data_IF_713289814051
#
_entry.id   IF_713289814051
#
_cell.length_a   1.000
_cell.length_b   1.000
_cell.length_c   1.000
_cell.angle_alpha   90.00
_cell.angle_beta   90.00
_cell.angle_gamma   90.00
#
_symmetry.space_group_name_H-M   'P 1'
#
loop_
_entity.id
_entity.type
_entity.pdbx_description
1 polymer ?
#
# COMPACT_ATOMS: atom_id res chain seq x y z
N UNK A 1 -21.30 -1.75 31.26
CA UNK A 1 -21.87 -2.74 29.72
C UNK A 1 -20.95 -3.75 29.51
N UNK A 2 -20.95 -4.64 29.61
CA UNK A 2 -19.57 -5.87 28.56
C UNK A 2 -19.29 -5.38 27.60
N UNK A 3 -18.33 -5.28 26.75
CA UNK A 3 -18.11 -4.34 25.41
C UNK A 3 -17.68 -5.70 24.73
N UNK A 4 -18.02 -7.09 24.87
CA UNK A 4 -17.88 -8.08 24.28
C UNK A 4 -18.88 -9.00 23.39
N UNK A 5 -19.25 -9.07 22.04
CA UNK A 5 -20.18 -8.93 21.00
C UNK A 5 -19.31 -10.23 20.64
N UNK A 6 -19.35 -11.63 20.88
CA UNK A 6 -18.70 -12.83 19.73
C UNK A 6 -19.22 -12.74 18.65
N UNK A 7 -18.44 -13.23 17.26
CA UNK A 7 -19.19 -13.18 16.05
C UNK A 7 -18.82 -14.41 15.80
N UNK A 8 -19.16 -15.04 14.61
CA UNK A 8 -18.58 -16.12 13.76
C UNK A 8 -18.16 -15.39 12.42
N UNK A 9 -17.30 -15.82 12.46
CA UNK A 9 -16.28 -15.14 10.91
C UNK A 9 -15.40 -16.60 10.12
N UNK A 10 -16.24 -16.15 8.82
CA UNK A 10 -15.32 -17.57 7.88
C UNK A 10 -13.79 -16.97 7.41
N UNK A 11 -12.69 -17.67 7.88
CA UNK A 11 -11.44 -16.96 7.32
C UNK A 11 -11.07 -17.37 5.77
N UNK A 12 -11.31 -18.61 5.43
CA UNK A 12 -11.48 -18.75 4.11
C UNK A 12 -9.81 -19.34 3.99
N UNK A 13 -9.06 -19.18 2.99
CA UNK A 13 -7.60 -18.71 2.90
C UNK A 13 -6.77 -18.06 4.03
N UNK A 14 -7.17 -17.68 4.71
CA UNK A 14 -6.76 -17.29 6.17
C UNK A 14 -6.47 -17.78 6.90
N UNK A 15 -7.23 -19.03 7.17
CA UNK A 15 -7.02 -19.71 8.07
C UNK A 15 -5.89 -20.69 8.50
N UNK A 16 -5.49 -20.88 7.44
CA UNK A 16 -3.76 -20.95 7.56
C UNK A 16 -2.66 -20.20 7.86
N UNK A 17 -3.09 -18.52 8.06
CA UNK A 17 -2.29 -17.99 8.12
C UNK A 17 -2.15 -17.61 9.87
N UNK A 18 -4.14 -17.95 10.22
CA UNK A 18 -4.28 -18.06 11.77
C UNK A 18 -3.74 -19.02 12.63
N UNK A 19 -3.66 -20.24 12.15
CA UNK A 19 -3.15 -21.97 12.47
C UNK A 19 -1.93 -21.62 12.50
N UNK A 20 -0.95 -20.86 11.91
CA UNK A 20 0.55 -20.62 12.02
C UNK A 20 0.71 -19.55 13.00
N UNK A 21 -0.02 -18.91 12.74
CA UNK A 21 0.21 -17.57 14.10
C UNK A 21 -0.04 -18.23 15.16
N UNK A 22 -0.90 -19.30 15.62
CA UNK A 22 -1.17 -20.20 16.75
C UNK A 22 -0.02 -21.20 16.91
N UNK A 23 0.54 -22.10 16.06
CA UNK A 23 1.50 -22.73 16.07
C UNK A 23 2.53 -22.57 16.46
N UNK A 24 3.27 -20.71 16.38
CA UNK A 24 4.44 -20.19 16.64
C UNK A 24 4.28 -19.98 18.08
N UNK A 25 3.14 -20.15 18.53
CA UNK A 25 3.16 -19.99 20.12
C UNK A 25 3.37 -18.36 20.44
N UNK A 26 2.94 -17.34 19.18
CA UNK A 26 3.20 -16.04 19.10
C UNK A 26 1.61 -15.67 20.16
N UNK A 27 0.75 -16.34 19.88
CA UNK A 27 -0.66 -16.03 20.44
C UNK A 27 -1.15 -17.12 21.25
N UNK A 28 -2.15 -17.10 22.23
CA UNK A 28 -2.30 -17.26 23.23
C UNK A 28 -4.49 -17.91 22.62
N UNK A 29 -4.65 -17.33 21.50
CA UNK A 29 -5.47 -17.75 21.06
C UNK A 29 -6.16 -16.80 19.60
N UNK A 30 -7.21 -17.80 19.19
CA UNK A 30 -7.40 -17.02 17.83
C UNK A 30 -7.83 -15.76 18.10
N UNK A 31 -9.05 -15.48 19.22
CA UNK A 31 -9.42 -14.04 19.24
C UNK A 31 -8.16 -13.18 19.26
N UNK A 32 -6.90 -13.50 19.73
CA UNK A 32 -5.82 -12.44 20.35
C UNK A 32 -4.84 -12.51 19.16
N UNK A 33 -5.10 -13.47 18.11
CA UNK A 33 -4.49 -13.02 16.80
C UNK A 33 -5.04 -12.21 15.84
N UNK A 34 -6.56 -12.25 15.92
CA UNK A 34 -7.67 -11.12 15.11
C UNK A 34 -7.55 -10.13 15.75
N UNK A 35 -7.40 -10.05 17.04
CA UNK A 35 -7.34 -8.65 17.70
C UNK A 35 -5.99 -7.66 16.91
N UNK A 36 -4.70 -8.27 17.29
CA UNK A 36 -3.69 -8.23 17.01
C UNK A 36 -3.61 -7.52 15.13
N UNK A 37 -4.33 -8.68 14.48
CA UNK A 37 -4.38 -8.38 13.15
C UNK A 37 -5.29 -7.21 12.87
N UNK A 38 -6.11 -6.96 13.10
CA UNK A 38 -7.46 -5.52 12.85
C UNK A 38 -6.39 -4.04 13.74
N UNK A 39 -5.24 -4.28 15.20
CA UNK A 39 -4.35 -2.84 15.04
C UNK A 39 -3.08 -2.66 14.23
N UNK A 40 -2.95 -4.29 13.34
CA UNK A 40 -2.02 -3.75 12.25
C UNK A 40 -2.69 -3.35 11.70
N UNK A 41 -3.65 -3.38 10.86
CA UNK A 41 -4.38 -3.02 9.49
C UNK A 41 -4.95 -1.67 10.14
N UNK A 42 -5.43 -1.24 11.40
CA UNK A 42 -5.54 0.36 11.59
C UNK A 42 -4.22 1.08 11.53
N UNK A 43 -3.48 0.72 12.15
CA UNK A 43 -1.69 1.26 11.60
C UNK A 43 -1.55 1.65 10.47
N UNK A 44 -1.87 0.90 9.59
CA UNK A 44 -1.64 0.32 8.34
C UNK A 44 -2.37 1.18 7.56
N UNK A 45 -3.61 1.47 7.61
CA UNK A 45 -4.46 2.24 7.60
C UNK A 45 -4.38 4.11 7.66
N UNK A 46 -3.73 3.83 8.85
CA UNK A 46 -3.80 5.64 9.67
C UNK A 46 -2.29 5.82 8.77
N UNK A 47 -1.33 5.18 8.74
CA UNK A 47 0.06 5.74 8.21
C UNK A 47 -0.26 6.06 6.85
N UNK A 48 -0.82 5.28 5.40
CA UNK A 48 -1.51 5.78 4.33
C UNK A 48 -1.99 7.07 4.42
N UNK A 49 -3.05 7.21 5.26
CA UNK A 49 -3.97 8.05 5.15
C UNK A 49 -3.04 9.27 5.30
N UNK A 50 -1.99 9.52 6.49
CA UNK A 50 -1.49 10.34 6.59
C UNK A 50 -0.25 10.90 5.55
N UNK A 51 0.25 9.65 5.12
CA UNK A 51 1.21 9.87 3.59
C UNK A 51 0.35 10.50 2.42
N UNK A 52 -0.89 9.85 2.53
CA UNK A 52 -1.42 10.82 1.42
C UNK A 52 -1.45 11.80 1.49
N UNK A 53 -1.97 12.55 3.01
CA UNK A 53 -2.26 13.79 3.30
C UNK A 53 -1.27 14.81 3.01
N UNK A 54 0.08 14.66 3.65
CA UNK A 54 1.24 14.84 3.15
C UNK A 54 1.43 15.67 1.81
N UNK A 55 1.16 14.51 1.08
CA UNK A 55 1.29 14.16 0.02
C UNK A 55 0.08 15.67 -1.00
N UNK A 56 -0.86 15.49 -0.59
CA UNK A 56 -1.63 16.16 -1.03
C UNK A 56 -1.61 17.58 -0.51
N UNK A 57 -1.08 17.87 0.60
CA UNK A 57 -0.41 19.37 1.10
C UNK A 57 0.64 20.19 0.21
N UNK A 58 1.34 18.91 -0.13
CA UNK A 58 2.66 19.46 -0.63
C UNK A 58 2.06 19.82 -1.82
N UNK A 59 1.11 19.08 -2.85
CA UNK A 59 0.54 19.54 -4.59
C UNK A 59 0.19 20.82 -3.96
N UNK A 60 -0.81 20.79 -3.10
CA UNK A 60 -1.83 22.31 -2.67
C UNK A 60 -0.62 23.05 -2.77
N UNK A 61 -0.03 23.29 -1.81
CA UNK A 61 1.23 24.21 -1.66
C UNK A 61 2.51 24.51 -2.39
N UNK A 62 2.52 23.78 -3.72
CA UNK A 62 3.38 24.15 -4.75
C UNK A 62 3.25 24.85 -5.29
N UNK A 63 4.05 26.04 -5.71
CA UNK A 63 3.73 27.21 -6.26
C UNK A 63 4.03 27.54 -7.87
N UNK A 64 4.47 26.40 -8.16
CA UNK A 64 4.68 25.90 -9.80
C UNK A 64 3.22 26.08 -10.87
N UNK A 65 3.09 26.53 -11.90
CA UNK A 65 2.17 26.48 -12.56
C UNK A 65 1.60 25.08 -13.16
N UNK A 66 0.24 25.25 -12.86
CA UNK A 66 0.18 24.19 -14.32
C UNK A 66 -0.15 23.82 -15.28
N UNK A 67 0.91 22.65 -15.40
CA UNK A 67 1.40 21.99 -17.12
C UNK A 67 0.05 21.14 -17.89
N UNK A 68 0.07 21.98 -18.84
CA UNK A 68 -0.66 21.42 -19.82
C UNK A 68 -0.97 19.73 -19.94
N UNK A 69 -1.55 18.95 -20.11
CA UNK A 69 -1.50 17.66 -20.33
C UNK A 69 -0.79 17.14 -21.46
N UNK A 70 -1.25 17.97 -22.79
CA UNK A 70 -0.28 17.48 -24.21
C UNK A 70 0.76 17.80 -24.20
N UNK A 71 1.59 18.90 -23.49
CA UNK A 71 3.18 18.58 -23.14
C UNK A 71 3.85 17.96 -22.44
N UNK A 72 3.13 17.36 -20.83
CA UNK A 72 3.14 16.02 -20.32
C UNK A 72 3.74 14.91 -21.35
N UNK A 73 2.20 14.83 -21.79
CA UNK A 73 2.17 13.24 -22.62
C UNK A 73 3.57 13.41 -23.63
N UNK A 74 3.82 14.80 -24.40
CA UNK A 74 5.11 14.91 -25.46
C UNK A 74 6.30 14.48 -24.40
N UNK A 75 6.52 15.10 -23.58
CA UNK A 75 7.44 14.28 -22.78
C UNK A 75 8.53 13.61 -22.41
N UNK A 76 6.74 12.65 -21.72
CA UNK A 76 7.41 11.42 -21.28
C UNK A 76 7.58 10.29 -22.41
N UNK A 77 6.91 10.98 -23.89
CA UNK A 77 6.62 10.01 -24.97
C UNK A 77 8.39 10.13 -25.53
N UNK A 78 8.80 11.67 -25.26
CA UNK A 78 10.23 11.66 -26.24
C UNK A 78 11.32 10.86 -24.78
N UNK A 79 11.31 11.35 -23.61
CA UNK A 79 12.17 10.20 -22.78
C UNK A 79 12.06 8.38 -22.66
N UNK A 80 10.91 8.41 -23.26
CA UNK A 80 10.58 6.71 -23.53
C UNK A 80 11.06 6.30 -24.65
N UNK A 81 11.21 7.11 -25.59
CA UNK A 81 11.93 6.76 -26.68
C UNK A 81 13.34 6.90 -26.97
N UNK A 82 13.98 7.83 -25.73
CA UNK A 82 15.87 7.88 -25.73
C UNK A 82 15.97 6.69 -24.80
N UNK A 83 14.76 6.26 -23.99
CA UNK A 83 15.54 4.82 -23.16
C UNK A 83 15.53 3.54 -24.02
N UNK A 84 14.22 3.58 -24.87
CA UNK A 84 14.11 2.44 -25.66
C UNK A 84 15.22 2.49 -26.81
N UNK A 85 15.80 3.65 -26.94
CA UNK A 85 16.86 4.23 -28.21
C UNK A 85 18.34 3.34 -27.38
N UNK A 86 18.69 3.66 -26.31
CA UNK A 86 20.23 3.53 -25.43
C UNK A 86 19.56 1.78 -24.64
N UNK A 87 18.87 1.76 -25.09
CA UNK A 87 18.62 0.05 -24.67
C UNK A 87 19.05 -0.77 -25.93
N UNK A 88 18.19 -0.68 -27.12
CA UNK A 88 18.84 -1.23 -28.32
C UNK A 88 20.13 -0.78 -28.69
N UNK A 89 20.78 0.27 -28.48
CA UNK A 89 22.42 -0.07 -28.45
C UNK A 89 23.18 -0.67 -27.95
N UNK A 90 22.67 -0.75 -26.02
CA UNK A 90 23.47 -1.74 -25.43
C UNK A 90 23.27 -2.82 -25.66
N UNK A 91 22.41 -3.68 -26.52
CA UNK A 91 22.15 -4.61 -26.89
C UNK A 91 23.25 -5.24 -28.35
N UNK A 92 24.22 -4.44 -29.16
CA UNK A 92 24.71 -4.14 -30.17
C UNK A 92 26.39 -4.28 -30.23
N UNK A 93 26.06 -3.98 -28.64
CA UNK A 93 27.78 -3.84 -28.41
C UNK A 93 28.24 -4.94 -27.81
#
# INVERSE_FOLDING_TARGET
MRVNKSITLTLGKQQQVLDSLLASGEYDSASEAVRAALRALEREKDALDEIMRIKVQEALNDPRPSIPAAKVFSELRALHAEQVKAAKRGIRD
#
